data_IF_338474780114
#
_entry.id   IF_338474780114
#
_cell.length_a   1.000
_cell.length_b   1.000
_cell.length_c   1.000
_cell.angle_alpha   90.00
_cell.angle_beta   90.00
_cell.angle_gamma   90.00
#
_symmetry.space_group_name_H-M   'P 1'
#
loop_
_entity.id
_entity.type
_entity.pdbx_description
1 polymer ?
#
# COMPACT_ATOMS: atom_id res chain seq x y z
N UNK A 1 -5.94 -14.29 59.11
CA UNK A 1 -6.46 -14.50 57.21
C UNK A 1 -7.34 -13.45 57.28
N UNK A 2 -7.40 -12.11 56.57
CA UNK A 2 -8.60 -11.66 56.58
C UNK A 2 -9.81 -11.91 55.15
N UNK A 3 -10.67 -11.80 55.78
CA UNK A 3 -12.03 -12.57 55.25
C UNK A 3 -12.32 -11.39 53.69
N UNK A 4 -12.26 -11.68 52.71
CA UNK A 4 -12.60 -11.11 51.49
C UNK A 4 -14.27 -10.67 51.77
N UNK A 5 -14.90 -9.83 51.93
CA UNK A 5 -16.07 -9.35 51.85
C UNK A 5 -16.60 -9.77 50.56
N UNK A 6 -18.03 -9.88 50.61
CA UNK A 6 -18.88 -9.68 48.54
C UNK A 6 -18.77 -9.13 48.33
N UNK A 7 -18.89 -7.60 48.81
CA UNK A 7 -18.50 -6.35 47.80
C UNK A 7 -16.79 -6.54 47.32
N UNK A 8 -16.02 -6.70 47.85
CA UNK A 8 -15.19 -7.12 47.21
C UNK A 8 -14.93 -8.10 46.18
N UNK A 9 -15.42 -9.22 46.69
CA UNK A 9 -15.87 -10.37 45.33
C UNK A 9 -16.08 -9.91 43.92
N UNK A 10 -17.69 -8.97 44.46
CA UNK A 10 -18.25 -8.58 43.23
C UNK A 10 -17.05 -7.40 42.86
N UNK A 11 -16.56 -6.95 43.26
CA UNK A 11 -15.87 -5.50 42.57
C UNK A 11 -15.14 -6.17 41.76
N UNK A 12 -13.95 -7.22 42.33
CA UNK A 12 -13.06 -7.78 41.30
C UNK A 12 -13.79 -8.81 40.31
N UNK A 13 -14.90 -9.52 40.27
CA UNK A 13 -15.45 -10.03 39.50
C UNK A 13 -15.63 -9.28 37.95
N UNK A 14 -16.26 -8.21 38.15
CA UNK A 14 -16.92 -6.99 37.38
C UNK A 14 -15.57 -6.32 36.61
N UNK A 15 -14.30 -6.19 37.87
CA UNK A 15 -13.12 -5.70 37.08
C UNK A 15 -12.59 -6.47 35.74
N UNK A 16 -12.57 -8.05 36.18
CA UNK A 16 -12.32 -9.22 35.67
C UNK A 16 -12.97 -9.39 34.04
N UNK A 17 -14.24 -9.11 34.25
CA UNK A 17 -15.51 -9.36 33.38
C UNK A 17 -15.10 -7.88 32.02
N UNK A 18 -14.65 -6.71 32.85
CA UNK A 18 -14.51 -5.92 31.77
C UNK A 18 -13.02 -5.85 31.25
N UNK A 19 -11.92 -6.07 31.77
CA UNK A 19 -10.65 -6.32 31.56
C UNK A 19 -10.63 -7.33 29.76
N UNK A 20 -11.38 -8.80 30.87
CA UNK A 20 -11.48 -9.53 29.42
C UNK A 20 -12.51 -9.35 28.39
N UNK A 21 -13.45 -8.31 28.24
CA UNK A 21 -14.18 -7.64 27.30
C UNK A 21 -13.24 -6.74 26.61
N UNK A 22 -12.73 -6.05 27.19
CA UNK A 22 -11.60 -4.64 26.33
C UNK A 22 -10.37 -5.32 26.25
N UNK A 23 -10.05 -5.92 26.27
CA UNK A 23 -8.57 -7.08 26.09
C UNK A 23 -9.35 -7.78 24.32
N UNK A 24 -10.29 -8.84 25.43
CA UNK A 24 -10.63 -9.54 23.62
C UNK A 24 -10.89 -8.42 22.90
N UNK A 25 -11.65 -7.38 22.41
CA UNK A 25 -11.86 -6.40 21.87
C UNK A 25 -10.64 -6.32 21.01
N UNK A 26 -10.33 -5.69 21.91
CA UNK A 26 -8.64 -5.44 21.67
C UNK A 26 -7.37 -6.79 20.71
N UNK A 27 -7.59 -7.17 21.38
CA UNK A 27 -6.45 -8.44 20.45
C UNK A 27 -7.37 -9.16 19.18
N UNK A 28 -9.08 -9.04 19.37
CA UNK A 28 -9.80 -9.67 18.43
C UNK A 28 -9.62 -8.17 16.47
N UNK A 29 -9.38 -7.44 17.10
CA UNK A 29 -9.38 -6.50 16.27
C UNK A 29 -8.00 -6.55 15.58
N UNK A 30 -6.84 -6.96 16.32
CA UNK A 30 -5.27 -6.98 16.01
C UNK A 30 -5.11 -8.36 15.02
N UNK A 31 -5.94 -9.13 15.57
CA UNK A 31 -6.11 -10.75 14.71
C UNK A 31 -6.65 -10.45 13.29
N UNK A 32 -7.77 -9.68 13.60
CA UNK A 32 -8.94 -9.07 12.30
C UNK A 32 -8.07 -8.98 10.85
N UNK A 33 -6.98 -7.39 11.45
CA UNK A 33 -6.78 -6.64 10.75
C UNK A 33 -4.88 -7.81 10.61
N UNK A 34 -4.61 -8.66 11.00
CA UNK A 34 -3.47 -9.45 10.67
C UNK A 34 -3.63 -10.78 9.53
N UNK A 35 -4.97 -11.00 9.79
CA UNK A 35 -5.69 -12.31 8.91
C UNK A 35 -5.89 -11.59 7.73
N UNK A 36 -6.62 -10.15 7.55
CA UNK A 36 -6.70 -9.55 6.33
C UNK A 36 -5.15 -9.27 5.65
N UNK A 37 -4.46 -8.46 6.52
CA UNK A 37 -2.89 -8.99 5.90
C UNK A 37 -2.45 -9.86 4.92
N UNK A 38 -2.77 -10.95 5.62
CA UNK A 38 -2.36 -11.99 5.16
C UNK A 38 -3.33 -12.61 3.67
N UNK A 39 -4.36 -12.16 3.69
CA UNK A 39 -5.47 -12.49 2.85
C UNK A 39 -5.08 -11.79 1.72
N UNK A 40 -5.24 -10.61 2.10
CA UNK A 40 -4.23 -9.47 1.05
C UNK A 40 -3.54 -9.48 0.15
N UNK A 41 -2.11 -10.17 1.02
CA UNK A 41 -1.02 -10.40 0.22
C UNK A 41 -1.22 -12.02 -0.68
N UNK A 42 -1.60 -12.89 -0.06
CA UNK A 42 -2.13 -13.93 -0.90
C UNK A 42 -2.78 -13.79 -1.88
N UNK A 43 -3.91 -13.20 -1.64
CA UNK A 43 -4.75 -12.97 -3.36
C UNK A 43 -4.01 -12.07 -4.32
N UNK A 44 -3.08 -10.49 -3.56
CA UNK A 44 -2.52 -9.84 -4.87
C UNK A 44 -1.22 -10.69 -4.88
N UNK A 45 -0.72 -10.96 -4.55
CA UNK A 45 0.60 -11.72 -4.99
C UNK A 45 0.48 -12.82 -5.69
N UNK A 46 -0.29 -13.43 -6.57
CA UNK A 46 -1.44 -14.27 -7.03
C UNK A 46 -2.47 -13.69 -8.27
N UNK A 47 -2.07 -12.81 -8.87
CA UNK A 47 -3.49 -12.00 -9.64
C UNK A 47 -4.24 -13.17 -10.42
N UNK A 48 -3.11 -13.96 -10.66
CA UNK A 48 -4.04 -14.88 -12.12
C UNK A 48 -3.72 -15.85 -11.20
N UNK A 49 -4.87 -17.57 -11.40
CA UNK A 49 -4.73 -18.48 -10.80
C UNK A 49 -3.61 -19.32 -11.57
N UNK A 50 -2.55 -18.75 -11.85
CA UNK A 50 -1.49 -19.29 -12.34
C UNK A 50 -0.27 -19.10 -11.68
N UNK A 51 0.24 -20.22 -10.79
CA UNK A 51 1.02 -20.16 -9.53
C UNK A 51 2.71 -19.73 -10.51
N UNK A 52 2.52 -19.98 -11.41
CA UNK A 52 4.00 -19.70 -12.65
C UNK A 52 4.42 -17.84 -12.45
N UNK A 53 2.96 -17.16 -11.67
CA UNK A 53 3.37 -15.61 -12.30
C UNK A 53 2.99 -14.99 -11.49
N UNK A 54 3.89 -15.09 -10.45
CA UNK A 54 3.64 -14.46 -8.77
C UNK A 54 4.18 -13.09 -8.63
N UNK A 55 3.65 -12.20 -8.38
CA UNK A 55 3.77 -11.05 -8.49
C UNK A 55 4.62 -10.70 -6.92
N UNK A 56 6.00 -10.10 -6.73
CA UNK A 56 6.49 -10.29 -5.64
C UNK A 56 6.21 -8.68 -4.73
N UNK A 57 6.21 -8.75 -3.53
CA UNK A 57 5.94 -7.74 -3.32
C UNK A 57 7.58 -6.88 -2.89
N UNK A 58 8.02 -5.35 -3.50
CA UNK A 58 9.09 -4.88 -3.15
C UNK A 58 9.30 -3.75 -2.35
N UNK A 59 8.00 -2.43 -2.11
CA UNK A 59 7.40 -1.65 -0.91
C UNK A 59 6.07 -2.21 -0.29
N UNK A 60 6.00 -1.63 0.61
CA UNK A 60 5.03 -1.29 1.92
C UNK A 60 5.45 0.13 2.29
N UNK A 61 4.43 0.90 1.88
CA UNK A 61 4.37 2.52 2.50
C UNK A 61 3.19 2.59 3.15
N UNK A 62 2.97 3.44 4.13
CA UNK A 62 1.64 3.84 4.89
C UNK A 62 1.57 5.33 4.74
N UNK A 63 0.22 6.00 4.32
CA UNK A 63 0.06 7.40 4.52
C UNK A 63 -0.98 7.66 5.16
N UNK A 64 -1.11 9.14 6.41
CA UNK A 64 -2.23 9.23 6.70
C UNK A 64 -2.37 10.71 5.81
N UNK A 65 -3.94 10.66 4.90
CA UNK A 65 -3.90 12.14 4.59
C UNK A 65 -4.41 12.92 5.79
N UNK A 66 -4.40 14.01 5.12
CA UNK A 66 -5.17 15.24 6.14
C UNK A 66 -6.46 15.06 6.96
N UNK A 67 -7.37 14.76 6.04
CA UNK A 67 -8.95 13.86 6.84
C UNK A 67 -8.78 12.71 7.38
N UNK A 68 -7.29 12.45 7.83
CA UNK A 68 -7.56 11.21 8.95
C UNK A 68 -7.48 10.11 8.39
N UNK A 69 -7.32 9.36 7.16
CA UNK A 69 -7.10 7.99 6.76
C UNK A 69 -6.14 7.84 6.24
N UNK A 70 -6.27 6.68 6.82
CA UNK A 70 -4.93 5.58 6.75
C UNK A 70 -4.91 4.87 5.17
N UNK A 71 -3.60 5.25 4.23
CA UNK A 71 -4.06 4.83 3.20
C UNK A 71 -2.36 3.76 3.46
N UNK A 72 -2.58 2.53 2.41
CA UNK A 72 -1.22 2.02 2.96
C UNK A 72 -1.30 1.69 1.24
N UNK A 73 0.22 1.73 0.27
CA UNK A 73 0.99 2.03 -0.63
C UNK A 73 1.53 0.30 -1.05
N UNK A 74 1.28 -0.60 -1.65
CA UNK A 74 1.95 -1.88 -1.91
C UNK A 74 2.45 -1.30 -3.49
N UNK A 75 3.83 -1.78 -3.94
CA UNK A 75 4.54 -2.28 -5.18
C UNK A 75 4.77 -3.37 -5.15
N UNK A 76 4.04 -4.30 -6.12
CA UNK A 76 4.49 -5.78 -6.49
C UNK A 76 5.32 -5.54 -7.53
N UNK A 77 6.26 -6.40 -7.79
CA UNK A 77 6.80 -6.90 -9.55
C UNK A 77 6.78 -8.32 -9.96
N UNK A 78 6.66 -8.50 -10.97
CA UNK A 78 6.75 -9.88 -11.41
C UNK A 78 7.70 -9.85 -12.48
N UNK A 79 8.88 -10.59 -12.46
CA UNK A 79 9.58 -10.96 -13.86
C UNK A 79 8.90 -12.07 -14.73
N UNK A 80 8.85 -10.79 -16.11
CA UNK A 80 8.20 -11.68 -17.58
C UNK A 80 9.71 -12.48 -17.56
N UNK A 81 9.68 -14.16 -18.26
CA UNK A 81 10.76 -14.20 -18.38
C UNK A 81 11.67 -14.35 -19.51
N UNK A 82 11.24 -12.84 -20.45
CA UNK A 82 12.56 -12.12 -20.98
C UNK A 82 13.53 -11.43 -20.35
N UNK A 83 12.75 -11.07 -18.64
CA UNK A 83 13.72 -9.87 -18.25
C UNK A 83 13.13 -8.47 -18.22
N UNK A 84 11.73 -8.28 -18.20
CA UNK A 84 10.75 -7.34 -18.25
C UNK A 84 9.86 -7.83 -17.32
N UNK A 85 9.95 -6.75 -16.03
CA UNK A 85 10.12 -6.45 -14.97
C UNK A 85 7.88 -6.40 -15.26
N UNK A 86 7.04 -6.15 -14.90
CA UNK A 86 5.81 -5.70 -14.74
C UNK A 86 5.57 -5.53 -13.21
N UNK A 87 5.34 -3.89 -13.39
CA UNK A 87 4.91 -3.11 -12.22
C UNK A 87 3.48 -3.29 -11.33
N UNK A 88 3.00 -3.30 -10.93
CA UNK A 88 1.71 -3.34 -10.24
C UNK A 88 1.57 -2.87 -9.03
N UNK A 89 0.95 -1.20 -8.77
CA UNK A 89 0.88 -0.50 -7.39
C UNK A 89 -0.60 -0.92 -6.98
N UNK A 90 -1.05 -0.96 -5.65
CA UNK A 90 -2.25 -1.31 -5.04
C UNK A 90 -2.09 -0.34 -3.68
N UNK A 91 -3.54 0.30 -3.59
CA UNK A 91 -3.52 1.03 -2.93
C UNK A 91 -4.56 0.47 -1.80
N UNK A 92 -4.62 0.54 -0.11
CA UNK A 92 -6.07 -0.57 0.42
C UNK A 92 -5.88 0.98 1.35
N UNK A 93 -6.93 0.48 2.56
CA UNK A 93 -7.40 1.23 3.57
C UNK A 93 -6.32 0.41 4.87
N UNK A 94 -6.80 1.52 6.08
CA UNK A 94 -6.32 0.49 7.45
C UNK A 94 -6.52 -0.85 7.39
N UNK A 95 -8.15 -1.60 6.71
CA UNK A 95 -8.09 -3.13 7.20
C UNK A 95 -7.30 -3.63 5.78
N UNK A 96 -6.66 -3.24 4.80
CA UNK A 96 -6.23 -3.76 3.68
C UNK A 96 -7.52 -3.87 2.30
N UNK A 97 -8.75 -3.02 2.39
CA UNK A 97 -9.32 -2.89 1.72
C UNK A 97 -8.71 -2.61 0.31
N UNK A 98 -8.98 -3.08 -0.67
CA UNK A 98 -8.17 -2.17 -2.16
C UNK A 98 -8.83 -1.36 -2.23
N UNK A 99 -8.70 -0.20 -2.52
CA UNK A 99 -9.06 1.55 -2.65
C UNK A 99 -8.83 2.21 -4.34
N UNK A 100 -7.68 1.57 -4.85
CA UNK A 100 -6.86 1.64 -5.99
C UNK A 100 -6.57 1.01 -6.46
N UNK A 101 -6.30 0.59 -7.91
CA UNK A 101 -4.65 -0.21 -8.07
C UNK A 101 -4.23 0.40 -9.58
N UNK A 102 -2.98 0.34 -10.11
CA UNK A 102 -2.57 1.02 -11.09
C UNK A 102 -1.73 -0.19 -11.97
N UNK A 103 -1.26 -0.41 -13.19
CA UNK A 103 -0.39 -1.59 -13.86
C UNK A 103 0.43 -0.61 -14.58
N UNK A 104 1.88 -1.07 -14.56
CA UNK A 104 2.59 -0.27 -15.47
C UNK A 104 2.44 -1.57 -16.71
N UNK A 105 2.38 -0.54 -17.71
CA UNK A 105 3.03 -1.16 -18.70
C UNK A 105 4.54 -2.00 -19.01
N UNK A 106 4.59 -3.54 -19.61
CA UNK A 106 5.92 -3.93 -19.24
C UNK A 106 6.95 -3.84 -19.24
N UNK A 107 7.12 -2.73 -20.25
CA UNK A 107 8.13 -2.69 -20.68
C UNK A 107 9.03 -1.27 -20.17
N UNK A 108 8.57 -0.57 -19.30
CA UNK A 108 8.78 -0.04 -18.70
C UNK A 108 9.69 0.14 -17.03
N UNK A 109 10.88 0.28 -16.77
CA UNK A 109 11.44 0.49 -15.59
C UNK A 109 10.99 1.50 -14.32
N UNK A 110 10.34 1.08 -13.37
CA UNK A 110 9.84 1.81 -12.32
C UNK A 110 11.10 2.19 -11.83
N UNK A 111 10.60 3.73 -11.15
CA UNK A 111 12.07 4.16 -10.86
C UNK A 111 11.69 4.46 -8.96
N UNK A 112 10.20 4.83 -9.00
CA UNK A 112 9.76 5.30 -7.96
C UNK A 112 8.18 5.57 -7.74
N UNK A 113 7.37 4.94 -6.60
CA UNK A 113 6.16 5.03 -6.29
C UNK A 113 5.83 5.76 -5.10
N UNK A 114 5.49 6.81 -4.95
CA UNK A 114 5.19 7.01 -3.56
C UNK A 114 3.79 8.44 -3.37
N UNK A 115 3.31 8.74 -2.09
CA UNK A 115 2.49 10.07 -2.31
C UNK A 115 2.71 11.18 -2.10
N UNK A 116 2.74 12.28 -2.91
CA UNK A 116 2.84 13.64 -2.59
C UNK A 116 2.58 14.31 -1.47
N UNK A 117 3.69 14.78 -0.71
CA UNK A 117 3.44 15.02 0.84
C UNK A 117 2.68 16.26 0.93
N UNK A 118 1.87 16.87 0.27
CA UNK A 118 0.90 18.07 0.21
C UNK A 118 -0.19 18.12 -0.65
N UNK A 119 -0.48 17.41 -0.70
CA UNK A 119 -2.08 17.02 -1.34
C UNK A 119 -3.38 16.53 -1.47
N UNK A 120 -4.14 17.43 -1.45
CA UNK A 120 -5.47 17.14 -1.19
C UNK A 120 -6.49 17.38 -2.15
N UNK A 121 -7.09 16.35 -2.32
CA UNK A 121 -7.31 14.86 -2.62
C UNK A 121 -5.50 14.06 -2.17
N UNK A 122 -5.21 13.29 -2.21
CA UNK A 122 -3.92 12.55 -1.64
C UNK A 122 -3.66 12.17 -3.48
N UNK A 123 -2.35 12.20 -3.99
CA UNK A 123 -2.17 11.73 -5.36
C UNK A 123 -0.74 10.84 -4.96
N UNK A 124 -1.02 10.39 -6.18
CA UNK A 124 0.08 8.91 -6.00
C UNK A 124 1.27 9.63 -6.94
N UNK A 125 2.34 9.60 -6.20
CA UNK A 125 3.14 9.91 -7.77
C UNK A 125 3.73 8.63 -7.96
N UNK A 126 4.02 8.44 -9.63
CA UNK A 126 5.00 7.39 -10.55
C UNK A 126 4.99 7.37 -10.81
N UNK A 127 7.00 7.32 -11.06
CA UNK A 127 7.92 7.84 -11.78
C UNK A 127 8.43 6.44 -12.55
N UNK A 128 8.61 6.41 -14.22
CA UNK A 128 9.40 5.37 -14.40
C UNK A 128 10.66 5.87 -15.71
N UNK A 129 10.96 5.05 -16.15
CA UNK A 129 11.48 5.09 -17.57
C UNK A 129 10.08 5.14 -18.91
N UNK A 130 10.33 5.54 -19.99
CA UNK A 130 9.75 5.39 -20.71
C UNK A 130 10.88 3.96 -21.62
N UNK A 131 10.13 3.49 -22.60
CA UNK A 131 10.93 1.87 -22.60
C UNK A 131 12.21 1.86 -23.62
N UNK A 132 12.64 3.18 -24.27
CA UNK A 132 13.73 3.28 -24.63
C UNK A 132 14.81 4.02 -23.60
N UNK A 133 14.23 4.36 -22.36
CA UNK A 133 15.21 4.94 -21.14
C UNK A 133 15.74 6.27 -21.51
N UNK A 134 15.20 6.74 -22.77
CA UNK A 134 15.01 8.36 -23.23
C UNK A 134 14.81 9.29 -22.16
N UNK A 135 13.34 8.83 -22.24
CA UNK A 135 12.57 10.34 -20.91
C UNK A 135 12.32 9.47 -19.52
N UNK A 136 11.83 10.17 -19.09
CA UNK A 136 10.89 10.13 -17.45
C UNK A 136 9.32 10.29 -17.99
N UNK A 137 9.06 9.63 -17.45
CA UNK A 137 7.48 9.49 -17.50
C UNK A 137 6.79 9.42 -15.66
N UNK A 138 6.46 10.49 -15.96
CA UNK A 138 5.69 11.27 -14.43
C UNK A 138 4.23 10.98 -14.38
N UNK A 139 3.76 9.78 -14.07
CA UNK A 139 1.83 9.78 -13.66
C UNK A 139 1.84 10.23 -12.44
N UNK A 140 0.96 11.04 -12.66
CA UNK A 140 0.42 11.43 -10.62
C UNK A 140 -1.28 11.01 -10.88
N UNK A 141 -1.65 9.48 -9.90
CA UNK A 141 -3.07 9.35 -10.28
C UNK A 141 -3.81 9.82 -8.81
N UNK A 142 -4.95 10.97 -8.88
CA UNK A 142 -5.69 11.15 -7.72
C UNK A 142 -6.67 10.47 -7.18
N UNK A 143 -6.49 9.54 -6.11
CA UNK A 143 -7.04 8.35 -5.38
C UNK A 143 -8.20 8.57 -5.49
N UNK A 144 -9.14 9.50 -4.55
CA UNK A 144 -10.30 9.53 -4.59
C UNK A 144 -11.10 10.35 -6.12
N UNK A 145 -10.54 11.09 -6.78
CA UNK A 145 -11.15 10.88 -8.28
C UNK A 145 -10.48 10.55 -9.38
N UNK A 146 -10.07 9.21 -9.16
CA UNK A 146 -10.03 7.97 -10.75
C UNK A 146 -9.30 8.77 -11.73
N UNK A 147 -8.86 10.22 -11.07
CA UNK A 147 -7.88 11.09 -12.71
C UNK A 147 -6.06 10.89 -12.93
N UNK A 148 -5.65 10.23 -14.01
CA UNK A 148 -4.75 9.70 -13.90
C UNK A 148 -4.06 11.21 -15.24
N UNK A 149 -3.13 11.85 -14.29
CA UNK A 149 -2.28 12.48 -15.07
C UNK A 149 -0.62 12.25 -15.52
N UNK A 150 0.05 12.49 -16.85
CA UNK A 150 0.67 11.83 -17.24
C UNK A 150 1.72 12.81 -18.23
N UNK A 151 2.87 12.98 -17.38
CA UNK A 151 3.85 14.22 -18.16
C UNK A 151 4.90 13.32 -18.33
N UNK A 152 5.95 13.73 -20.02
CA UNK A 152 6.77 13.19 -20.12
C UNK A 152 7.81 13.80 -20.02
N UNK A 153 8.45 13.97 -19.33
CA UNK A 153 9.84 14.48 -19.57
C UNK A 153 11.29 14.24 -20.38
N UNK A 154 11.46 14.91 -21.45
CA UNK A 154 12.85 14.70 -22.15
C UNK A 154 14.03 15.49 -21.72
N UNK A 155 15.24 14.93 -20.94
CA UNK A 155 16.07 16.04 -21.66
C UNK A 155 16.48 16.54 -22.29
N UNK A 156 16.74 17.69 -22.53
CA UNK A 156 16.93 18.24 -24.03
C UNK A 156 18.42 17.79 -24.44
N UNK A 157 18.72 17.31 -25.91
CA UNK A 157 19.50 16.89 -25.94
C UNK A 157 20.81 17.59 -26.10
N UNK A 158 21.73 17.55 -25.82
CA UNK A 158 23.00 18.76 -25.29
C UNK A 158 23.67 18.96 -26.32
N UNK A 159 22.82 20.18 -27.31
CA UNK A 159 23.65 20.64 -28.50
C UNK A 159 25.10 20.47 -28.21
N UNK A 160 26.16 20.20 -29.12
CA UNK A 160 27.40 20.18 -29.14
C UNK A 160 27.40 21.18 -28.66
N UNK A 161 28.75 21.04 -27.25
CA UNK A 161 29.62 22.18 -27.17
C UNK A 161 30.50 22.69 -28.20
N UNK A 162 29.85 24.03 -29.36
CA UNK A 162 31.32 24.17 -29.58
C UNK A 162 31.97 25.30 -29.04
N UNK A 163 33.35 24.98 -28.46
CA UNK A 163 34.36 25.65 -28.35
C UNK A 163 35.20 25.85 -29.59
#
# INVERSE_FOLDING_TARGET
MGKITPAQFAKSAITVLIMVGILGVAFGESLYRKANYVTFLTTESFPTMNPLHQDRLISENSFTDEGGIMHRLFVFESEAGSGTTTCRVVVTDKDYHVTSSWNADRSNKLLNVGFMEHTSPPVLEIVRHDSTKRALICEHLCLHMGVLQAYQYRPREAGPVTR
#
